data_IF_674987708698
#
_entry.id   IF_674987708698
#
_cell.length_a   1.000
_cell.length_b   1.000
_cell.length_c   1.000
_cell.angle_alpha   90.00
_cell.angle_beta   90.00
_cell.angle_gamma   90.00
#
_symmetry.space_group_name_H-M   'P 1'
#
loop_
_entity.id
_entity.type
_entity.pdbx_description
1 polymer ?
#
# COMPACT_ATOMS: atom_id res chain seq x y z
N UNK A 1 12.43 13.30 -15.99
CA UNK A 1 13.65 12.14 -15.41
C UNK A 1 12.56 11.58 -14.33
N UNK A 2 12.47 10.06 -14.47
CA UNK A 2 11.96 9.37 -13.46
C UNK A 2 12.19 8.51 -12.40
N UNK A 3 12.10 8.36 -11.76
CA UNK A 3 12.17 7.36 -10.17
C UNK A 3 11.52 6.78 -9.81
N UNK A 4 12.05 5.77 -9.28
CA UNK A 4 11.18 4.25 -8.55
C UNK A 4 12.03 3.75 -7.70
N UNK A 5 11.38 3.43 -6.36
CA UNK A 5 11.90 3.12 -5.18
C UNK A 5 10.57 2.21 -4.21
N UNK A 6 11.41 1.03 -3.15
CA UNK A 6 10.40 0.59 -3.00
C UNK A 6 10.57 1.70 -1.00
N UNK A 7 9.20 1.64 -0.38
CA UNK A 7 9.54 1.92 0.90
C UNK A 7 8.47 1.19 1.94
N UNK A 8 8.05 1.45 2.70
CA UNK A 8 7.29 0.78 3.52
C UNK A 8 6.20 1.92 3.84
N UNK A 9 6.31 3.00 3.66
CA UNK A 9 5.41 4.06 3.75
C UNK A 9 5.70 4.23 5.58
N UNK A 10 6.05 3.55 6.30
CA UNK A 10 5.72 3.82 7.81
C UNK A 10 6.21 5.02 8.67
N UNK A 11 7.41 5.58 7.69
CA UNK A 11 8.06 6.82 8.20
C UNK A 11 7.29 8.04 7.59
N UNK A 12 7.90 9.41 8.40
CA UNK A 12 7.22 10.23 8.11
C UNK A 12 8.24 10.87 6.75
N UNK A 13 9.42 10.88 6.51
CA UNK A 13 10.31 11.04 5.28
C UNK A 13 9.62 10.68 4.23
N UNK A 14 9.53 9.68 3.92
CA UNK A 14 8.95 9.21 2.44
C UNK A 14 7.78 10.39 2.28
N UNK A 15 6.56 10.13 2.95
CA UNK A 15 5.22 11.00 2.98
C UNK A 15 5.46 12.02 2.42
N UNK A 16 6.38 13.08 3.09
CA UNK A 16 6.92 14.28 3.16
C UNK A 16 7.38 14.63 1.49
N UNK A 17 8.20 13.73 1.39
CA UNK A 17 9.08 13.80 -0.20
C UNK A 17 8.34 13.67 -1.20
N UNK A 18 7.37 12.89 -1.22
CA UNK A 18 6.00 12.64 -2.14
C UNK A 18 5.01 13.89 -1.92
N UNK A 19 4.56 14.44 -1.19
CA UNK A 19 3.95 15.76 -1.11
C UNK A 19 5.00 16.84 -1.43
N UNK A 20 5.97 16.80 -1.44
CA UNK A 20 6.87 18.19 -1.70
C UNK A 20 6.96 17.87 -3.49
N UNK A 21 7.58 16.29 -3.77
CA UNK A 21 7.54 16.54 -5.79
C UNK A 21 6.24 16.50 -6.02
N UNK A 22 4.71 16.39 -5.48
CA UNK A 22 3.97 16.51 -6.34
C UNK A 22 3.73 18.53 -6.02
N UNK A 23 3.77 18.65 -4.89
CA UNK A 23 4.02 20.31 -4.87
C UNK A 23 4.92 20.90 -6.05
N UNK A 24 5.88 20.19 -6.51
CA UNK A 24 7.09 21.05 -7.10
C UNK A 24 6.67 19.92 -8.86
N UNK A 25 5.20 20.14 -8.51
CA UNK A 25 5.00 19.83 -10.20
C UNK A 25 4.78 18.37 -10.57
N UNK A 26 5.71 17.42 -9.94
CA UNK A 26 6.31 16.04 -10.45
C UNK A 26 4.76 15.13 -10.35
N UNK A 27 4.51 14.42 -11.23
CA UNK A 27 3.52 13.27 -10.86
C UNK A 27 3.75 12.09 -9.64
N UNK A 28 3.17 12.08 -9.06
CA UNK A 28 3.55 10.97 -7.97
C UNK A 28 2.88 9.92 -8.23
N UNK A 29 3.23 8.94 -8.31
CA UNK A 29 2.33 7.47 -8.67
C UNK A 29 2.64 6.23 -7.46
N UNK A 30 1.85 5.44 -6.71
CA UNK A 30 1.79 4.75 -5.67
C UNK A 30 1.21 3.56 -6.32
N UNK A 31 1.69 2.60 -5.87
CA UNK A 31 1.75 1.24 -5.94
C UNK A 31 1.32 0.81 -4.52
N UNK A 32 0.10 0.85 -3.51
CA UNK A 32 0.69 0.13 -2.89
C UNK A 32 0.00 -1.49 -2.49
N UNK A 33 0.75 -1.96 -1.67
CA UNK A 33 0.78 -3.72 -1.58
C UNK A 33 0.32 -3.54 0.20
N UNK A 34 -0.79 -4.38 0.04
CA UNK A 34 -1.13 -4.74 1.31
C UNK A 34 -1.44 -6.20 1.84
N UNK A 35 -1.51 -6.54 3.20
CA UNK A 35 -1.85 -8.02 3.66
C UNK A 35 -2.92 -7.64 4.83
N UNK A 36 -3.61 -8.88 4.79
CA UNK A 36 -4.87 -9.16 5.65
C UNK A 36 -4.60 -8.83 7.15
N UNK A 37 -3.42 -9.17 7.86
CA UNK A 37 -2.55 -8.75 9.11
C UNK A 37 -1.20 -8.37 9.51
N UNK A 38 -1.15 -7.89 10.56
CA UNK A 38 0.21 -7.42 10.70
C UNK A 38 0.91 -8.70 10.60
N UNK A 39 0.16 -10.21 11.97
CA UNK A 39 0.49 -11.30 11.65
C UNK A 39 0.85 -11.94 10.33
N UNK A 40 0.66 -11.46 9.50
CA UNK A 40 0.74 -12.45 8.77
C UNK A 40 2.13 -11.77 7.74
N UNK A 41 2.31 -10.53 7.81
CA UNK A 41 3.41 -9.63 7.85
C UNK A 41 5.27 -10.28 8.53
N UNK A 42 4.33 -10.76 9.67
CA UNK A 42 5.25 -11.52 11.07
C UNK A 42 5.81 -12.72 10.18
N UNK A 43 4.58 -13.40 10.12
CA UNK A 43 5.04 -14.88 9.67
C UNK A 43 5.56 -15.04 8.26
N UNK A 44 5.49 -14.29 7.47
CA UNK A 44 5.71 -14.28 6.09
C UNK A 44 7.60 -13.94 6.49
N UNK A 45 7.96 -12.66 7.11
CA UNK A 45 9.07 -12.73 7.56
C UNK A 45 10.02 -13.79 8.57
N UNK A 46 9.28 -14.59 9.29
CA UNK A 46 9.94 -15.54 10.26
C UNK A 46 10.13 -16.36 8.80
N UNK A 47 9.38 -16.77 8.09
CA UNK A 47 9.39 -17.71 6.86
C UNK A 47 11.21 -17.35 5.74
N UNK A 48 10.88 -16.30 5.54
CA UNK A 48 12.31 -15.53 4.65
C UNK A 48 13.15 -15.76 5.49
N UNK A 49 13.05 -15.91 7.12
CA UNK A 49 14.41 -15.63 7.62
C UNK A 49 15.17 -17.02 7.97
N UNK A 50 14.11 -17.74 8.19
CA UNK A 50 14.68 -19.37 8.25
C UNK A 50 15.12 -19.73 6.54
N UNK A 51 15.09 -18.98 5.69
CA UNK A 51 15.53 -19.11 4.22
C UNK A 51 16.87 -18.05 3.97
N UNK A 52 17.48 -17.46 5.14
CA UNK A 52 18.48 -16.68 5.21
C UNK A 52 18.09 -14.89 5.26
N UNK A 53 17.01 -14.86 4.99
CA UNK A 53 16.54 -13.39 4.70
C UNK A 53 17.01 -12.21 5.98
N UNK A 54 17.08 -11.52 6.33
CA UNK A 54 17.06 -10.16 7.18
C UNK A 54 15.53 -10.01 7.94
N UNK A 55 15.75 -10.44 9.31
CA UNK A 55 14.50 -10.06 10.57
C UNK A 55 14.31 -8.56 10.54
N UNK A 56 12.99 -8.66 10.88
CA UNK A 56 12.64 -6.93 11.42
C UNK A 56 11.80 -7.46 12.92
N UNK A 57 11.73 -6.36 14.17
CA UNK A 57 11.56 -6.49 14.88
C UNK A 57 9.74 -6.52 14.79
N UNK A 58 9.39 -7.25 15.91
CA UNK A 58 7.84 -7.51 14.96
C UNK A 58 6.93 -6.21 15.45
N UNK A 59 7.51 -5.40 16.74
CA UNK A 59 7.28 -3.75 16.98
C UNK A 59 7.17 -3.55 15.69
N UNK A 60 8.43 -3.27 15.05
CA UNK A 60 8.38 -2.47 13.76
C UNK A 60 7.34 -2.85 13.26
N UNK A 61 6.88 -4.54 12.42
CA UNK A 61 5.91 -4.82 11.43
C UNK A 61 4.54 -4.08 11.90
N UNK A 62 4.19 -4.57 13.49
CA UNK A 62 2.96 -4.02 13.55
C UNK A 62 2.82 -2.16 13.32
N UNK A 63 3.66 -1.47 13.79
CA UNK A 63 4.03 0.28 13.85
C UNK A 63 3.61 0.59 12.47
N UNK A 64 4.76 -0.11 11.30
CA UNK A 64 4.78 0.27 9.87
C UNK A 64 3.04 -0.06 9.32
N UNK A 65 2.49 -1.47 9.59
CA UNK A 65 1.38 -2.02 9.40
C UNK A 65 0.26 -0.95 9.48
N UNK A 66 0.20 -0.10 10.71
CA UNK A 66 -0.87 1.22 10.96
C UNK A 66 -0.66 1.97 10.27
N UNK A 67 0.90 2.88 10.45
CA UNK A 67 1.45 4.43 10.15
C UNK A 67 1.30 3.98 8.24
N UNK A 68 1.91 3.01 7.61
CA UNK A 68 1.30 3.10 6.32
C UNK A 68 0.08 3.74 5.54
N UNK A 69 -0.73 2.79 6.22
CA UNK A 69 -2.01 2.94 5.75
C UNK A 69 -2.74 4.81 6.06
N UNK A 70 -2.06 5.10 7.55
CA UNK A 70 -2.37 6.65 7.70
C UNK A 70 -1.67 7.53 6.37
N UNK A 71 -0.73 7.40 6.33
CA UNK A 71 0.12 7.74 5.39
C UNK A 71 -0.34 7.86 4.27
N UNK A 72 -0.64 6.99 3.97
CA UNK A 72 -1.16 6.60 2.53
C UNK A 72 -2.39 7.38 2.07
N UNK A 73 -3.28 7.47 3.25
CA UNK A 73 -4.98 8.38 3.40
C UNK A 73 -4.44 10.12 3.07
N UNK A 74 -3.33 10.58 4.34
CA UNK A 74 -2.74 11.61 4.06
C UNK A 74 -2.64 12.03 2.45
N UNK A 75 -2.05 10.98 2.02
CA UNK A 75 -1.09 11.44 0.92
C UNK A 75 -2.00 11.81 -0.77
N UNK A 76 -3.73 11.14 -0.60
CA UNK A 76 -4.59 10.81 -1.40
C UNK A 76 -4.72 12.02 -2.48
N UNK A 77 -4.65 13.37 -1.71
CA UNK A 77 -4.65 14.57 -2.17
C UNK A 77 -4.00 15.08 -3.59
N UNK A 78 -2.72 14.55 -2.91
CA UNK A 78 -1.38 14.74 -3.54
C UNK A 78 -0.98 13.63 -4.73
N UNK A 79 -1.89 12.58 -5.36
CA UNK A 79 -1.30 11.70 -5.67
C UNK A 79 -1.69 11.91 -7.55
N UNK A 80 -1.04 11.78 -8.45
CA UNK A 80 -1.72 11.50 -9.97
C UNK A 80 -2.05 10.24 -10.01
N UNK A 81 -1.50 9.07 -9.39
CA UNK A 81 -2.22 7.55 -9.26
C UNK A 81 -1.97 6.76 -8.38
N UNK A 82 -3.10 6.33 -7.81
CA UNK A 82 -2.80 5.23 -6.77
C UNK A 82 -3.37 3.56 -7.10
N UNK A 83 -2.60 3.02 -7.14
CA UNK A 83 -3.29 1.59 -7.04
C UNK A 83 -2.93 0.92 -5.61
N UNK A 84 -4.41 0.06 -5.25
CA UNK A 84 -3.92 -0.66 -3.86
C UNK A 84 -4.04 -2.00 -4.01
N UNK A 85 -3.01 -3.01 -3.88
CA UNK A 85 -3.37 -4.39 -3.96
C UNK A 85 -3.17 -5.21 -2.78
N UNK A 86 -4.24 -5.98 -2.61
CA UNK A 86 -4.54 -7.17 -1.37
C UNK A 86 -3.50 -8.29 -2.11
N UNK A 87 -2.77 -8.72 -1.28
CA UNK A 87 -1.73 -9.89 -1.63
C UNK A 87 -1.31 -10.64 -0.57
N UNK A 88 -2.34 -10.90 0.24
CA UNK A 88 -2.88 -12.00 1.50
C UNK A 88 -3.18 -13.70 0.69
N UNK A 89 -3.31 -13.39 -0.24
CA UNK A 89 -2.90 -14.91 -1.34
C UNK A 89 -1.39 -15.44 -1.12
N UNK A 90 -0.73 -16.20 -1.14
CA UNK A 90 0.58 -16.89 -1.10
C UNK A 90 0.54 -17.46 -2.31
N UNK A 91 1.79 -17.26 -3.01
CA UNK A 91 2.10 -18.13 -4.25
C UNK A 91 3.03 -19.34 -3.42
N UNK A 92 3.34 -20.14 -4.26
CA UNK A 92 4.83 -20.91 -3.90
C UNK A 92 5.49 -20.83 -4.87
N UNK A 93 6.81 -19.78 -4.85
CA UNK A 93 7.69 -19.80 -5.26
C UNK A 93 8.73 -20.88 -5.66
N UNK A 94 9.05 -22.16 -5.01
CA UNK A 94 9.14 -23.28 -4.79
C UNK A 94 8.81 -23.86 -6.31
N UNK A 95 7.82 -23.76 -5.97
CA UNK A 95 6.97 -24.05 -7.51
C UNK A 95 6.79 -23.58 -8.83
N UNK A 96 7.33 -22.62 -8.96
CA UNK A 96 7.40 -21.03 -9.64
C UNK A 96 5.80 -20.55 -9.66
N UNK A 97 5.05 -20.64 -8.33
CA UNK A 97 4.02 -19.97 -8.65
C UNK A 97 3.66 -18.96 -7.74
N UNK A 98 3.21 -17.90 -8.72
CA UNK A 98 4.16 -16.21 -8.01
C UNK A 98 2.44 -15.91 -7.50
N UNK A 99 2.32 -15.34 -6.24
CA UNK A 99 1.34 -14.59 -5.81
C UNK A 99 0.21 -14.40 -6.92
N UNK A 100 -0.93 -14.15 -6.89
CA UNK A 100 -2.18 -13.04 -7.54
C UNK A 100 -2.63 -11.99 -6.85
N UNK A 101 -1.59 -10.64 -7.18
CA UNK A 101 -2.60 -9.65 -5.90
C UNK A 101 -3.83 -9.07 -6.57
N UNK A 102 -4.60 -9.08 -6.15
CA UNK A 102 -6.05 -8.67 -6.38
C UNK A 102 -5.75 -7.10 -6.23
N UNK A 103 -6.52 -6.00 -7.18
CA UNK A 103 -6.46 -4.81 -7.26
C UNK A 103 -8.02 -4.66 -6.58
N UNK A 104 -7.69 -3.65 -5.32
CA UNK A 104 -8.89 -3.30 -4.65
C UNK A 104 -9.34 -1.70 -5.03
N UNK A 105 -8.32 -1.19 -5.60
CA UNK A 105 -8.73 0.08 -5.67
C UNK A 105 -7.81 1.07 -7.28
N UNK A 106 -8.29 1.52 -7.65
CA UNK A 106 -7.74 2.42 -9.02
C UNK A 106 -8.02 3.72 -8.87
N UNK A 107 -6.99 4.55 -8.75
CA UNK A 107 -7.25 6.13 -8.79
C UNK A 107 -6.30 6.65 -9.66
N UNK A 108 -7.26 7.92 -9.91
CA UNK A 108 -6.12 8.99 -11.05
C UNK A 108 -7.09 10.25 -10.42
N UNK A 109 -5.73 11.39 -10.41
CA UNK A 109 -5.71 12.49 -10.13
C UNK A 109 -7.20 12.71 -8.95
N UNK A 110 -7.15 12.08 -8.12
CA UNK A 110 -8.53 12.48 -6.93
C UNK A 110 -9.74 11.68 -7.42
N UNK A 111 -9.98 11.02 -8.55
CA UNK A 111 -10.76 10.26 -9.21
C UNK A 111 -10.44 8.83 -9.16
N UNK A 112 -11.55 7.87 -8.79
CA UNK A 112 -11.59 6.54 -8.72
C UNK A 112 -12.28 6.25 -9.79
N UNK A 113 -11.09 5.31 -10.71
CA UNK A 113 -11.22 4.73 -11.97
C UNK A 113 -12.17 3.19 -11.81
N UNK A 114 -11.86 2.60 -10.82
CA UNK A 114 -12.29 1.15 -10.82
C UNK A 114 -11.86 0.83 -8.94
N UNK A 115 -12.59 0.19 -8.59
CA UNK A 115 -12.68 -0.63 -7.10
C UNK A 115 -13.65 -1.60 -7.17
N UNK A 116 -12.60 -2.59 -5.87
CA UNK A 116 -13.77 -4.11 -6.16
C UNK A 116 -15.16 -3.40 -4.99
N UNK A 117 -15.95 -4.55 -5.27
CA UNK A 117 -17.35 -4.01 -4.40
C UNK A 117 -17.06 -4.36 -2.80
N UNK A 118 -17.66 -3.60 -2.18
CA UNK A 118 -17.53 -3.12 -0.65
C UNK A 118 -17.31 -4.86 0.02
N UNK A 119 -18.35 -5.71 -0.06
CA UNK A 119 -18.37 -6.59 0.00
C UNK A 119 -17.15 -7.50 0.43
N UNK A 120 -16.16 -7.27 -1.29
CA UNK A 120 -14.93 -7.98 -0.90
C UNK A 120 -14.01 -7.46 -0.79
N UNK A 121 -13.88 -6.01 0.05
CA UNK A 121 -13.19 -5.02 -0.04
C UNK A 121 -12.30 -5.34 1.64
N UNK A 122 -11.14 -6.06 1.81
CA UNK A 122 -10.62 -6.41 3.28
C UNK A 122 -10.81 -5.29 4.13
N UNK A 123 -11.34 -5.65 5.83
CA UNK A 123 -10.95 -4.95 6.68
C UNK A 123 -9.77 -4.08 6.68
N UNK A 124 -8.46 -4.19 6.30
CA UNK A 124 -7.55 -3.40 6.19
C UNK A 124 -7.61 -2.24 4.88
N UNK A 125 -8.03 -2.85 4.56
CA UNK A 125 -8.03 -1.21 3.18
C UNK A 125 -9.62 -0.73 2.94
N UNK A 126 -10.52 -1.26 3.71
CA UNK A 126 -11.82 -0.28 4.47
C UNK A 126 -11.35 1.30 4.67
N UNK A 127 -10.81 1.79 5.14
CA UNK A 127 -10.26 3.32 5.26
C UNK A 127 -9.89 3.81 4.47
N UNK A 128 -9.17 3.09 3.14
CA UNK A 128 -8.59 3.56 2.29
C UNK A 128 -9.76 4.01 1.47
N UNK A 129 -10.19 2.99 1.23
CA UNK A 129 -11.64 2.97 0.48
C UNK A 129 -11.93 3.90 0.68
N UNK A 130 -12.91 3.91 1.75
CA UNK A 130 -13.76 5.44 2.43
C UNK A 130 -13.06 6.64 1.99
N UNK A 131 -12.22 7.21 2.58
CA UNK A 131 -11.23 8.02 2.35
C UNK A 131 -11.02 8.43 0.59
N UNK A 132 -10.51 7.57 -0.39
CA UNK A 132 -10.70 7.85 -1.54
C UNK A 132 -12.23 8.07 -2.20
N UNK A 133 -13.39 7.47 -1.73
CA UNK A 133 -14.87 7.90 -1.84
C UNK A 133 -15.00 9.27 -1.74
N UNK A 134 -14.57 10.02 -0.38
CA UNK A 134 -14.78 11.18 0.30
C UNK A 134 -14.13 12.08 -0.53
N UNK A 135 -12.50 11.84 -1.08
CA UNK A 135 -12.10 12.63 -1.89
C UNK A 135 -12.28 13.25 -3.28
N UNK A 136 -13.09 11.90 -3.95
CA UNK A 136 -13.48 11.87 -5.62
C UNK A 136 -15.11 12.37 -5.60
N UNK A 137 -15.80 12.73 -4.25
CA UNK A 137 -17.02 13.31 -4.03
C UNK A 137 -16.56 14.77 -3.95
N UNK A 138 -15.83 14.89 -3.68
CA UNK A 138 -15.92 16.39 -3.13
C UNK A 138 -15.36 17.58 -4.58
N UNK A 139 -16.24 17.24 -5.24
CA UNK A 139 -15.78 17.93 -6.96
C UNK A 139 -16.93 18.10 -7.92
#
# INVERSE_FOLDING_TARGET
MDFAFETTLGGNTMASLLEKASSAGMEVRIWYVGLESADLHIARVRSRVAMGGHDIPEAKIRERYARSRMKLIELLPHLAELKVFDNTEEGDPQKGQAPSPRLLLHMKWGKIVSSAELSLVPPWAKPILQAAIKLSGKT
#
